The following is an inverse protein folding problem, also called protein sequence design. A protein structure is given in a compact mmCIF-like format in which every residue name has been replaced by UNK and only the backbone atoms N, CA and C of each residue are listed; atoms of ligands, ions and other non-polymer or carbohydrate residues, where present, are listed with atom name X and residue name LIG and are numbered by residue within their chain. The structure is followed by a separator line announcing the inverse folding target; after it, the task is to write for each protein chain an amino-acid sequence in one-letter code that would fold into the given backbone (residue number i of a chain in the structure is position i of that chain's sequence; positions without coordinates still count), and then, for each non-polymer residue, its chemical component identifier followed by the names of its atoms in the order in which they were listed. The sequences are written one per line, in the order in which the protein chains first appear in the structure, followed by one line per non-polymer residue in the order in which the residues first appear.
data_IF_048130871674
#
_entry.id   IF_048130871674
#
_cell.length_a   1.000
_cell.length_b   1.000
_cell.length_c   1.000
_cell.angle_alpha   90.00
_cell.angle_beta   90.00
_cell.angle_gamma   90.00
#
_symmetry.space_group_name_H-M   'P 1'
#
loop_
_entity.id
_entity.type
_entity.pdbx_description
1 polymer ?
#
# COMPACT_ATOMS: atom_id res chain seq x y z
N UNK A 1 1.32 22.94 1.62
CA UNK A 1 2.37 22.48 2.47
C UNK A 1 2.56 20.73 2.31
N UNK A 2 3.36 20.16 2.72
CA UNK A 2 3.30 18.75 2.46
C UNK A 2 2.58 18.08 3.00
N UNK A 3 1.98 17.09 2.87
CA UNK A 3 0.97 16.02 3.94
C UNK A 3 1.08 15.82 4.88
N UNK A 4 0.89 16.11 6.03
CA UNK A 4 1.25 16.19 7.44
C UNK A 4 1.13 14.66 7.67
N UNK A 5 2.01 13.76 8.22
CA UNK A 5 1.74 12.63 9.29
C UNK A 5 1.21 12.53 10.28
N UNK A 6 -0.14 12.12 10.46
CA UNK A 6 -0.47 11.81 11.82
C UNK A 6 -1.00 11.07 12.64
N UNK A 7 -0.32 11.00 13.61
CA UNK A 7 -1.31 9.66 14.32
C UNK A 7 -2.51 9.65 14.44
N UNK A 8 -3.72 8.90 15.31
CA UNK A 8 -4.80 8.76 15.68
C UNK A 8 -4.89 9.09 17.04
N UNK A 9 -4.09 9.81 17.61
CA UNK A 9 -4.18 10.97 19.20
C UNK A 9 -4.23 11.72 18.37
N UNK A 10 -3.61 12.48 17.16
CA UNK A 10 -3.37 14.36 16.44
C UNK A 10 -4.75 14.17 16.07
N UNK A 11 -5.13 13.19 15.34
CA UNK A 11 -5.85 13.33 14.11
C UNK A 11 -7.06 11.78 13.32
N UNK A 12 -8.16 11.75 14.20
CA UNK A 12 -8.85 10.17 14.45
C UNK A 12 -8.86 10.10 13.27
N UNK A 13 -9.22 8.55 12.80
CA UNK A 13 -9.24 8.46 11.06
C UNK A 13 -10.88 8.79 10.71
N UNK A 14 -11.96 9.05 11.92
CA UNK A 14 -13.03 9.88 11.28
C UNK A 14 -12.98 11.24 10.50
N UNK A 15 -12.08 11.85 10.58
CA UNK A 15 -11.85 13.30 9.81
C UNK A 15 -10.85 12.46 8.36
N UNK A 16 -10.49 11.39 7.60
CA UNK A 16 -10.65 11.13 6.74
C UNK A 16 -11.53 11.53 5.88
N UNK A 17 -11.17 12.51 4.85
CA UNK A 17 -12.31 12.67 4.13
C UNK A 17 -13.06 11.95 3.51
N UNK A 18 -12.08 11.40 1.90
CA UNK A 18 -12.41 9.94 1.42
C UNK A 18 -11.70 9.25 1.44
N UNK A 19 -10.16 9.31 1.29
CA UNK A 19 -9.04 8.56 1.19
C UNK A 19 -7.97 9.30 1.84
N UNK A 20 -7.56 8.20 2.76
CA UNK A 20 -5.92 8.22 3.34
C UNK A 20 -5.01 7.21 3.18
N UNK A 21 -3.67 7.44 3.21
CA UNK A 21 -2.42 6.19 3.04
C UNK A 21 -2.07 5.72 4.75
N UNK A 22 -2.55 4.93 5.24
CA UNK A 22 -2.32 4.26 6.18
C UNK A 22 -0.89 3.50 6.77
N UNK A 23 0.12 4.04 7.33
CA UNK A 23 1.17 3.31 7.87
C UNK A 23 1.51 3.17 9.39
N UNK A 24 2.38 1.27 9.49
CA UNK A 24 2.83 1.30 11.25
C UNK A 24 3.78 0.64 11.06
N UNK A 25 4.19 0.17 11.96
CA UNK A 25 5.70 -0.92 11.86
C UNK A 25 5.16 -2.08 12.03
N UNK A 26 5.17 -3.25 11.85
CA UNK A 26 5.13 -4.76 12.05
C UNK A 26 5.75 -5.40 12.82
N UNK A 27 7.09 -5.49 12.29
CA UNK A 27 8.29 -5.91 12.75
C UNK A 27 9.12 -4.86 12.97
N UNK A 28 10.72 -5.38 13.78
CA UNK A 28 11.75 -4.58 13.10
C UNK A 28 12.42 -4.45 12.12
N UNK A 29 12.21 -3.05 11.52
CA UNK A 29 12.47 -3.11 10.01
C UNK A 29 11.72 -3.44 9.35
N UNK A 30 10.17 -3.96 9.67
CA UNK A 30 8.94 -3.80 8.41
C UNK A 30 8.14 -3.08 8.85
N UNK A 31 7.58 -2.27 8.08
CA UNK A 31 6.38 -1.58 7.68
C UNK A 31 5.12 -2.28 6.97
N UNK A 32 4.02 -1.45 7.48
CA UNK A 32 3.16 -1.71 6.83
C UNK A 32 1.86 -1.27 6.15
N UNK A 33 1.90 -1.17 5.01
CA UNK A 33 0.69 -0.07 4.25
C UNK A 33 -0.63 -0.24 4.30
N UNK A 34 -1.81 0.40 4.22
CA UNK A 34 -2.94 0.41 3.23
C UNK A 34 -3.58 1.53 3.06
N UNK A 35 -4.62 1.46 2.85
CA UNK A 35 -5.68 2.44 2.49
C UNK A 35 -6.91 2.88 3.23
N UNK A 36 -7.27 4.37 4.13
CA UNK A 36 -7.95 4.50 4.41
C UNK A 36 -8.67 4.53 3.44
N UNK A 37 -10.42 4.19 3.41
CA UNK A 37 -11.44 5.14 2.36
C UNK A 37 -12.91 5.12 3.13
N UNK A 38 -13.69 6.30 3.18
CA UNK A 38 -14.74 6.70 3.27
C UNK A 38 -15.90 5.89 2.97
N UNK A 39 -16.70 5.13 3.56
CA UNK A 39 -17.83 4.64 2.58
C UNK A 39 -19.24 5.67 3.11
N UNK A 40 -19.67 5.77 1.52
CA UNK A 40 -20.43 7.19 1.53
C UNK A 40 -21.60 6.72 2.25
N UNK A 41 -22.22 5.56 2.14
CA UNK A 41 -23.81 5.12 2.72
C UNK A 41 -23.47 5.29 3.91
N UNK A 42 -22.87 4.90 4.71
CA UNK A 42 -22.63 4.70 6.31
C UNK A 42 -21.73 5.85 7.23
N UNK A 43 -21.20 6.91 6.01
CA UNK A 43 -19.72 7.58 6.70
C UNK A 43 -18.40 6.47 7.31
N UNK A 44 -19.06 5.54 7.94
CA UNK A 44 -17.23 4.75 8.25
C UNK A 44 -16.47 5.07 7.84
N UNK A 45 -15.48 4.84 7.88
CA UNK A 45 -13.71 5.09 7.55
C UNK A 45 -13.29 3.71 7.68
N UNK A 46 -13.28 2.55 7.08
CA UNK A 46 -12.32 1.22 6.58
C UNK A 46 -10.84 1.29 6.44
N UNK A 47 -10.06 0.43 6.63
CA UNK A 47 -9.08 0.21 6.15
C UNK A 47 -8.75 -1.31 5.34
N UNK A 48 -8.57 -0.71 3.53
CA UNK A 48 -8.03 -1.95 2.67
C UNK A 48 -7.04 -2.06 2.97
N UNK A 49 -6.36 -3.05 2.92
CA UNK A 49 -4.99 -3.44 2.82
C UNK A 49 -5.30 -5.04 1.97
N UNK A 50 -3.89 -5.09 1.75
CA UNK A 50 -2.71 -6.57 1.57
C UNK A 50 -2.50 -6.99 2.46
N UNK A 51 -2.77 -8.06 3.67
CA UNK A 51 -2.24 -8.16 5.21
C UNK A 51 -1.23 -9.20 4.32
N UNK A 52 -1.59 -10.42 3.57
CA UNK A 52 -0.26 -10.99 2.97
C UNK A 52 -1.00 -12.17 1.76
N UNK A 53 -0.40 -13.40 1.81
CA UNK A 53 -0.56 -14.05 0.18
C UNK A 53 -2.14 -14.50 0.50
N UNK A 54 -3.03 -13.87 -0.35
CA UNK A 54 -4.35 -14.06 -0.18
C UNK A 54 -5.44 -14.05 1.23
N UNK A 55 -4.97 -12.31 1.66
CA UNK A 55 -5.41 -11.89 2.75
C UNK A 55 -5.61 -10.31 2.31
N UNK A 56 -6.88 -10.23 1.22
CA UNK A 56 -7.12 -8.89 1.34
C UNK A 56 -8.23 -8.49 2.30
N UNK A 57 -7.68 -7.79 3.13
CA UNK A 57 -8.74 -7.09 4.40
C UNK A 57 -9.31 -6.05 4.21
N UNK A 58 -10.70 -5.72 4.69
CA UNK A 58 -10.85 -4.31 4.78
C UNK A 58 -11.83 -3.97 6.26
N UNK A 59 -11.18 -3.75 7.44
CA UNK A 59 -10.96 -3.76 8.89
C UNK A 59 -11.32 -2.18 9.26
N UNK A 60 -11.40 -2.30 10.45
CA UNK A 60 -11.35 -1.03 10.97
C UNK A 60 -9.91 -0.35 11.53
N UNK A 61 -9.74 0.56 10.88
CA UNK A 61 -8.21 1.12 11.07
C UNK A 61 -8.05 0.91 13.00
N UNK A 62 -6.08 0.32 13.14
CA UNK A 62 -6.56 0.47 14.16
C UNK A 62 -5.41 1.58 15.04
N UNK A 63 -5.67 2.29 16.04
CA UNK A 63 -4.61 3.59 16.95
C UNK A 63 -2.93 3.15 16.54
N UNK A 64 -2.72 2.26 16.35
CA UNK A 64 -1.51 1.56 16.16
C UNK A 64 -0.89 2.28 14.49
N UNK A 65 -2.11 2.52 13.60
CA UNK A 65 -1.43 3.24 12.74
C UNK A 65 -1.38 4.67 12.45
N UNK A 66 0.13 5.33 11.59
CA UNK A 66 -0.15 7.06 11.59
C UNK A 66 -1.15 6.55 9.98
N UNK A 67 -1.11 7.85 9.81
CA UNK A 67 -1.68 7.91 8.33
C UNK A 67 -1.55 9.49 7.68
N UNK A 68 -1.18 9.54 6.74
CA UNK A 68 -1.55 10.50 5.90
C UNK A 68 -2.25 10.95 4.56
N UNK A 69 -2.73 12.55 5.12
CA UNK A 69 -3.99 12.51 4.08
C UNK A 69 -3.31 12.96 2.70
N UNK A 70 -3.42 12.35 1.25
CA UNK A 70 -2.96 12.49 0.52
C UNK A 70 -3.41 14.04 -0.29
N UNK A 71 -2.13 14.60 -0.84
CA UNK A 71 -2.47 15.99 -1.84
C UNK A 71 -3.45 15.79 -2.65
N UNK A 72 -4.53 15.30 -2.55
CA UNK A 72 -5.40 14.82 -3.69
C UNK A 72 -6.73 16.14 -3.93
N UNK A 73 -7.18 16.26 -4.66
CA UNK A 73 -8.70 17.15 -4.66
C UNK A 73 -9.64 16.21 -4.42
N UNK A 74 -10.76 16.79 -3.68
CA UNK A 74 -11.77 15.92 -3.33
C UNK A 74 -12.56 15.00 -4.66
N UNK A 75 -12.98 15.53 -5.53
CA UNK A 75 -13.65 14.56 -6.64
C UNK A 75 -12.72 13.19 -6.88
N UNK A 76 -11.36 13.78 -7.07
CA UNK A 76 -10.47 12.67 -7.27
C UNK A 76 -9.96 11.61 -6.11
N UNK A 77 -10.05 12.26 -4.68
CA UNK A 77 -10.03 11.19 -3.73
C UNK A 77 -11.25 10.46 -3.42
N UNK A 78 -12.64 11.30 -4.01
CA UNK A 78 -13.89 10.06 -3.96
C UNK A 78 -13.42 8.88 -5.11
N UNK A 79 -12.90 8.90 -5.85
CA UNK A 79 -12.78 8.10 -7.06
C UNK A 79 -11.82 7.14 -6.47
N UNK A 80 -11.01 7.91 -6.23
CA UNK A 80 -9.55 6.53 -5.14
C UNK A 80 -10.38 5.57 -4.61
N UNK A 81 -11.19 6.11 -3.24
CA UNK A 81 -12.37 5.81 -2.31
C UNK A 81 -13.59 4.48 -2.95
N UNK A 82 -13.82 5.03 -4.70
CA UNK A 82 -14.98 3.91 -5.13
C UNK A 82 -13.77 2.89 -5.70
N UNK A 83 -12.50 3.33 -6.09
CA UNK A 83 -11.73 1.81 -6.55
C UNK A 83 -11.43 1.06 -4.92
N UNK A 84 -11.14 1.51 -4.27
CA UNK A 84 -11.33 0.65 -3.44
C UNK A 84 -12.75 -0.27 -2.67
N UNK A 85 -13.65 0.56 -2.80
CA UNK A 85 -14.81 -0.24 -2.52
C UNK A 85 -14.89 -1.27 -3.65
N UNK A 86 -14.73 -1.39 -5.22
CA UNK A 86 -14.16 -2.23 -5.94
C UNK A 86 -14.29 -3.32 -6.19
N UNK A 87 -12.93 -2.89 -5.93
CA UNK A 87 -11.37 -4.13 -5.37
C UNK A 87 -11.52 -5.07 -4.42
N UNK A 88 -12.70 -4.49 -3.47
CA UNK A 88 -12.87 -5.48 -2.07
C UNK A 88 -13.92 -6.37 -2.27
N UNK A 89 -15.15 -5.74 -2.67
CA UNK A 89 -16.20 -6.37 -3.62
C UNK A 89 -15.66 -7.42 -4.65
N UNK A 90 -15.00 -7.66 -5.53
CA UNK A 90 -14.66 -8.36 -6.49
C UNK A 90 -13.35 -9.38 -6.27
N UNK A 91 -12.68 -8.98 -5.46
CA UNK A 91 -11.65 -9.85 -5.08
C UNK A 91 -11.67 -11.00 -3.65
N UNK A 92 -12.84 -10.32 -2.71
CA UNK A 92 -12.88 -10.93 -1.71
C UNK A 92 -10.91 -10.84 -0.61
N UNK A 93 -10.76 -11.95 -0.43
CA UNK A 93 -9.22 -12.11 0.02
C UNK A 93 -8.63 -12.94 -0.88
N UNK A 94 -9.06 -12.93 -2.18
CA UNK A 94 -7.47 -13.50 -2.93
C UNK A 94 -6.78 -13.12 -4.14
N UNK A 95 -6.34 -11.79 -3.71
CA UNK A 95 -5.06 -10.62 -3.91
C UNK A 95 -4.10 -11.88 -3.63
N UNK A 96 -3.27 -12.59 -4.64
CA UNK A 96 -1.81 -13.35 -4.14
C UNK A 96 -0.98 -12.32 -4.19
N UNK A 97 0.43 -12.54 -2.70
CA UNK A 97 1.28 -12.04 -2.86
C UNK A 97 2.47 -12.09 -3.75
N UNK A 98 3.04 -11.16 -4.28
CA UNK A 98 4.26 -11.41 -5.20
C UNK A 98 4.87 -9.68 -5.68
N UNK A 99 6.11 -9.79 -6.60
CA UNK A 99 6.80 -8.51 -6.44
C UNK A 99 5.94 -7.66 -7.87
N UNK A 100 5.47 -8.24 -8.14
CA UNK A 100 5.20 -7.61 -9.89
C UNK A 100 4.71 -6.06 -9.69
N UNK A 101 4.58 -5.09 -10.54
CA UNK A 101 4.49 -3.90 -10.90
C UNK A 101 3.48 -3.18 -10.83
N UNK A 102 2.97 -2.57 -9.87
CA UNK A 102 1.36 -1.75 -9.45
C UNK A 102 0.66 -1.23 -11.07
N UNK A 103 1.59 -1.26 -12.21
CA UNK A 103 0.31 -0.82 -13.00
C UNK A 103 -0.11 -1.74 -13.60
N UNK A 104 -1.85 -1.36 -14.31
CA UNK A 104 -2.97 -2.23 -15.00
C UNK A 104 -3.22 -3.39 -14.18
N UNK A 105 -2.96 -3.53 -12.93
CA UNK A 105 -3.23 -4.82 -11.77
C UNK A 105 -5.02 -4.81 -11.80
N UNK A 106 -5.40 -3.95 -12.09
CA UNK A 106 -7.21 -3.98 -11.47
C UNK A 106 -7.91 -3.36 -13.20
N UNK A 107 -9.08 -4.26 -13.34
CA UNK A 107 -9.97 -3.67 -14.32
C UNK A 107 -10.33 -2.38 -13.76
N UNK A 108 -10.70 -1.35 -14.24
CA UNK A 108 -11.04 0.14 -14.40
C UNK A 108 -12.53 -0.21 -13.59
N UNK A 109 -13.42 -1.01 -14.69
CA UNK A 109 -14.66 -1.25 -14.40
C UNK A 109 -15.22 -1.92 -13.21
N UNK A 110 -14.81 -3.25 -13.05
CA UNK A 110 -14.92 -4.06 -12.03
C UNK A 110 -14.34 -3.78 -10.76
N UNK A 111 -13.01 -3.28 -11.02
CA UNK A 111 -12.03 -3.18 -9.62
C UNK A 111 -11.48 -4.86 -9.29
N UNK A 112 -11.40 -6.01 -10.44
CA UNK A 112 -10.98 -7.31 -10.40
C UNK A 112 -9.65 -7.45 -10.72
N UNK A 113 -9.12 -8.10 -9.83
CA UNK A 113 -7.51 -8.09 -10.42
C UNK A 113 -7.22 -9.28 -11.55
N UNK A 114 -6.30 -8.41 -12.18
CA UNK A 114 -5.72 -8.97 -13.84
C UNK A 114 -4.63 -9.96 -13.58
N UNK A 115 -5.06 -10.80 -12.98
CA UNK A 115 -4.05 -11.99 -13.22
C UNK A 115 -3.65 -12.39 -14.23
N UNK A 116 -2.52 -12.48 -14.44
CA UNK A 116 -1.93 -12.85 -15.79
C UNK A 116 -0.13 -13.10 -15.74
N UNK A 117 0.71 -14.08 -16.91
CA UNK A 117 1.54 -14.33 -16.47
C UNK A 117 2.74 -13.44 -15.80
N UNK A 118 2.51 -11.88 -16.30
CA UNK A 118 3.46 -11.04 -15.60
C UNK A 118 2.64 -9.81 -14.73
N UNK A 119 1.97 -10.55 -14.05
CA UNK A 119 0.68 -10.21 -12.87
C UNK A 119 0.52 -11.22 -12.03
N UNK A 120 1.49 -11.65 -11.01
CA UNK A 120 1.13 -12.84 -10.36
C UNK A 120 0.84 -12.96 -8.98
N UNK A 121 1.20 -11.47 -8.12
CA UNK A 121 0.48 -10.58 -6.76
C UNK A 121 0.63 -9.48 -6.61
N UNK A 122 0.79 -8.89 -5.69
CA UNK A 122 1.15 -7.78 -4.82
C UNK A 122 1.82 -7.85 -3.92
N UNK A 123 2.61 -6.66 -3.01
CA UNK A 123 2.88 -6.05 -1.84
C UNK A 123 1.87 -5.60 -1.38
N UNK A 124 2.09 -5.80 0.28
CA UNK A 124 0.99 -3.74 0.88
C UNK A 124 1.40 -2.76 0.13
N UNK A 125 2.68 -2.43 -0.20
CA UNK A 125 3.17 -1.30 -1.00
C UNK A 125 2.57 -1.08 -2.46
N UNK A 126 2.81 -2.27 -3.08
CA UNK A 126 2.29 -1.74 -4.28
C UNK A 126 0.79 -2.28 -4.48
N UNK A 127 0.28 -2.84 -3.97
CA UNK A 127 -1.15 -2.73 -4.11
C UNK A 127 -1.91 -1.10 -3.63
N UNK A 128 -1.58 -0.86 -2.66
CA UNK A 128 -1.72 0.53 -2.55
C UNK A 128 -1.24 1.24 -3.37
N UNK A 129 -0.20 1.75 -4.28
CA UNK A 129 0.41 2.19 -5.60
C UNK A 129 -0.95 1.96 -6.46
N UNK A 130 -1.26 0.33 -6.45
CA UNK A 130 -1.85 -0.02 -7.83
C UNK A 130 -3.89 0.61 -7.64
N UNK A 131 -4.10 0.95 -6.72
CA UNK A 131 -5.08 1.29 -6.45
C UNK A 131 -5.17 2.93 -7.01
N UNK A 132 -4.07 3.26 -6.32
CA UNK A 132 -4.32 4.99 -7.10
C UNK A 132 -3.87 5.08 -8.41
N UNK A 133 -3.39 3.88 -9.09
CA UNK A 133 -2.91 4.10 -10.57
C UNK A 133 -4.51 3.46 -11.07
N UNK A 134 -5.20 2.47 -10.93
CA UNK A 134 -6.74 2.20 -10.89
C UNK A 134 -7.75 3.61 -11.06
N UNK A 135 -7.01 4.12 -10.53
CA UNK A 135 -8.18 5.61 -10.09
C UNK A 135 -7.15 6.74 -11.14
N UNK A 136 -6.62 6.22 -12.11
CA UNK A 136 -5.80 7.28 -13.32
C UNK A 136 -5.09 8.62 -12.60
N UNK A 137 -4.72 8.49 -11.39
CA UNK A 137 -3.86 8.99 -10.41
C UNK A 137 -2.74 8.50 -9.36
N UNK A 138 -1.47 8.14 -10.36
CA UNK A 138 -0.24 7.28 -9.71
C UNK A 138 0.39 8.52 -8.56
N UNK A 139 0.31 7.58 -7.80
CA UNK A 139 0.55 8.37 -6.63
C UNK A 139 2.59 8.83 -6.81
N UNK A 140 3.35 7.95 -7.31
CA UNK A 140 4.77 7.71 -7.44
C UNK A 140 4.93 8.13 -9.04
N UNK A 141 5.88 8.62 -9.04
CA UNK A 141 6.99 8.45 -10.37
C UNK A 141 7.75 7.16 -10.41
N UNK A 142 6.86 6.03 -11.31
CA UNK A 142 7.78 4.71 -11.17
C UNK A 142 9.05 4.67 -11.76
N UNK A 143 8.97 5.34 -13.29
CA UNK A 143 10.41 5.53 -13.27
C UNK A 143 11.71 6.06 -12.76
N UNK A 144 11.53 6.70 -11.32
CA UNK A 144 12.33 7.26 -11.07
C UNK A 144 12.50 6.21 -9.75
N UNK A 145 12.29 5.18 -9.75
CA UNK A 145 12.74 4.24 -8.39
C UNK A 145 13.70 3.31 -8.81
N UNK A 146 14.66 3.12 -8.22
CA UNK A 146 15.73 2.30 -8.22
C UNK A 146 15.84 0.51 -8.75
N UNK A 147 16.68 0.21 -9.27
CA UNK A 147 16.47 -1.01 -9.00
C UNK A 147 16.89 -2.08 -7.65
N UNK A 148 16.42 -2.75 -7.33
CA UNK A 148 16.13 -3.56 -6.30
C UNK A 148 17.90 -3.78 -5.92
N UNK A 149 18.24 -2.75 -4.61
CA UNK A 149 19.91 -3.22 -4.00
C UNK A 149 19.87 -4.49 -3.38
N UNK A 150 20.91 -4.64 -2.86
CA UNK A 150 21.15 -6.18 -1.85
C UNK A 150 20.43 -6.09 -0.60
N UNK A 151 19.75 -5.25 0.04
CA UNK A 151 18.62 -5.28 1.18
C UNK A 151 16.93 -5.79 0.89
N UNK A 152 16.99 -4.86 -0.69
CA UNK A 152 15.70 -5.20 -1.67
C UNK A 152 15.54 -6.77 -1.68
N UNK A 153 16.61 -7.49 -2.01
CA UNK A 153 16.87 -8.87 -2.39
C UNK A 153 16.58 -9.84 -1.42
N UNK A 154 17.55 -9.34 -0.15
CA UNK A 154 17.39 -10.13 0.66
C UNK A 154 16.11 -9.97 1.56
N UNK A 155 15.46 -8.85 1.49
CA UNK A 155 14.15 -9.04 2.02
C UNK A 155 13.19 -9.67 1.09
N UNK A 156 13.38 -9.90 -0.38
CA UNK A 156 12.29 -10.63 -0.92
C UNK A 156 12.55 -11.96 -0.85
N UNK A 157 14.02 -12.51 -0.66
CA UNK A 157 14.64 -14.01 -0.26
C UNK A 157 13.60 -14.42 1.23
N UNK A 158 13.48 -13.49 2.27
CA UNK A 158 12.74 -13.83 3.49
C UNK A 158 11.36 -13.93 3.03
N UNK A 159 10.56 -12.47 2.09
CA UNK A 159 9.14 -12.95 1.98
C UNK A 159 8.86 -14.12 0.91
N UNK A 160 9.72 -14.67 0.76
CA UNK A 160 9.34 -16.24 -0.23
C UNK A 160 9.04 -17.26 1.16
N UNK A 161 10.24 -16.68 1.72
CA UNK A 161 10.49 -18.25 2.76
C UNK A 161 9.02 -18.17 3.69
N UNK A 162 8.95 -16.70 3.61
CA UNK A 162 7.29 -16.40 4.87
C UNK A 162 6.32 -16.99 3.82
N UNK A 163 5.96 -17.33 2.42
CA UNK A 163 5.07 -17.81 1.30
C UNK A 163 4.67 -19.36 1.53
N UNK A 164 6.12 -20.41 2.00
CA UNK A 164 6.01 -21.27 2.07
C UNK A 164 6.03 -21.68 3.94
N UNK A 165 6.07 -21.01 4.69
CA UNK A 165 5.58 -20.94 5.83
C UNK A 165 4.25 -21.18 6.08
N UNK A 166 3.46 -20.31 5.18
CA UNK A 166 2.19 -19.80 5.04
C UNK A 166 1.05 -20.93 4.20
N UNK A 167 2.08 -21.53 3.79
CA UNK A 167 1.35 -22.26 2.98
C UNK A 167 0.84 -22.32 1.51
N UNK A 168 1.77 -20.87 0.86
CA UNK A 168 1.35 -21.04 -0.86
C UNK A 168 2.10 -22.13 -1.23
N UNK A 169 1.26 -22.23 -2.57
CA UNK A 169 1.25 -23.28 -3.33
C UNK A 169 2.75 -23.17 -3.96
N UNK A 170 3.31 -24.11 -4.15
CA UNK A 170 5.18 -24.59 -4.97
C UNK A 170 4.97 -23.45 -6.05
N UNK A 171 3.67 -23.77 -6.63
CA UNK A 171 4.08 -23.57 -8.00
C UNK A 171 4.00 -22.19 -8.32
N UNK A 172 3.20 -21.35 -6.73
CA UNK A 172 2.87 -19.80 -6.59
C UNK A 172 4.47 -19.43 -6.16
N UNK A 173 4.96 -20.02 -5.45
CA UNK A 173 6.47 -20.04 -4.82
C UNK A 173 7.18 -19.69 -6.12
N UNK A 174 7.42 -20.40 -6.82
CA UNK A 174 8.34 -20.44 -8.06
C UNK A 174 8.29 -19.36 -8.86
N UNK A 175 7.06 -18.68 -8.95
CA UNK A 175 6.70 -17.95 -9.91
C UNK A 175 7.01 -16.53 -9.07
N UNK A 176 7.15 -16.52 -7.63
CA UNK A 176 7.23 -15.29 -7.20
C UNK A 176 8.89 -15.47 -7.11
N UNK A 177 10.25 -16.55 -6.92
CA UNK A 177 10.93 -16.41 -7.06
C UNK A 177 11.49 -16.38 -8.08
N UNK A 178 10.93 -15.85 -9.49
CA UNK A 178 11.40 -15.50 -10.71
C UNK A 178 11.35 -13.86 -10.73
N UNK A 179 10.65 -13.40 -9.76
CA UNK A 179 10.39 -12.10 -9.80
C UNK A 179 11.82 -11.56 -8.88
N UNK A 180 12.58 -11.79 -8.12
CA UNK A 180 13.71 -11.51 -7.32
C UNK A 180 14.72 -10.22 -8.24
N UNK A 181 14.84 -9.26 -7.49
CA UNK A 181 15.40 -8.35 -8.02
C UNK A 181 14.35 -7.64 -8.51
N UNK A 182 12.73 -7.77 -9.04
CA UNK A 182 12.05 -6.36 -9.42
C UNK A 182 12.04 -5.17 -8.23
N UNK A 183 11.74 -4.30 -8.89
CA UNK A 183 11.56 -3.15 -7.99
C UNK A 183 11.11 -3.02 -6.81
N UNK A 184 11.59 -2.61 -5.75
CA UNK A 184 10.69 -2.72 -4.40
C UNK A 184 10.02 -1.09 -4.21
N UNK A 185 8.65 -1.42 -3.91
CA UNK A 185 8.32 -0.56 -3.00
C UNK A 185 7.81 -0.30 -1.89
N UNK A 186 8.69 0.74 -0.91
CA UNK A 186 8.64 0.16 0.76
C UNK A 186 7.53 0.75 1.06
N UNK A 187 6.88 0.14 2.54
CA UNK A 187 5.90 0.82 2.68
C UNK A 187 5.65 2.20 3.22
N UNK A 188 6.59 2.88 3.95
CA UNK A 188 7.34 4.05 4.16
C UNK A 188 7.46 5.39 2.82
N UNK A 189 7.62 4.28 2.33
CA UNK A 189 7.93 5.50 0.93
C UNK A 189 7.00 5.00 -0.31
N UNK A 190 6.12 4.60 0.16
CA UNK A 190 4.44 4.48 -0.34
C UNK A 190 4.03 5.84 0.33
N UNK A 191 3.73 5.41 1.65
CA UNK A 191 3.17 7.08 2.62
C UNK A 191 3.73 8.23 2.48
N UNK A 192 5.32 8.43 2.21
CA UNK A 192 6.34 9.25 1.82
C UNK A 192 5.27 10.47 0.50
N UNK A 193 4.95 9.16 -0.67
CA UNK A 193 4.73 9.85 -1.62
C UNK A 193 3.65 10.42 -1.67
N UNK A 194 2.72 9.79 -0.50
CA UNK A 194 1.08 10.87 -0.41
C UNK A 194 1.48 11.47 0.46
N UNK A 195 2.51 11.77 1.22
CA UNK A 195 2.39 13.08 1.87
C UNK A 195 2.73 14.38 0.88
N UNK A 196 3.60 14.02 -0.23
CA UNK A 196 3.67 14.94 -1.55
C UNK A 196 2.96 15.68 -1.69
N UNK A 197 3.09 17.59 -2.03
CA UNK A 197 2.69 18.32 -2.20
C UNK A 197 1.82 18.07 -3.82
N UNK A 198 2.25 16.96 -4.36
CA UNK A 198 2.06 16.54 -5.69
C UNK A 198 1.47 15.16 -5.91
N UNK A 199 1.58 14.84 -6.49
CA UNK A 199 0.99 13.50 -7.35
C UNK A 199 2.44 13.32 -8.57
N UNK A 200 2.69 11.87 -8.30
CA UNK A 200 3.78 11.84 -9.49
C UNK A 200 5.22 11.98 -8.41
N UNK A 201 5.13 11.59 -6.90
CA UNK A 201 6.11 12.14 -6.39
C UNK A 201 7.75 11.04 -7.10
N UNK A 202 8.60 11.76 -7.10
CA UNK A 202 10.09 11.22 -7.57
C UNK A 202 10.15 10.25 -6.02
N UNK A 203 11.14 9.04 -6.37
CA UNK A 203 11.76 8.72 -5.50
C UNK A 203 12.27 9.03 -4.20
N UNK A 204 13.40 10.17 -4.67
CA UNK A 204 13.94 11.35 -4.12
C UNK A 204 13.10 12.25 -2.88
N UNK A 205 12.14 12.46 -3.16
CA UNK A 205 11.07 12.78 -2.65
C UNK A 205 10.38 12.04 -1.35
N UNK A 206 10.05 11.49 -2.32
CA UNK A 206 9.36 9.67 -1.56
C UNK A 206 10.01 9.16 -0.17
N UNK A 207 11.63 8.85 -0.59
CA UNK A 207 12.28 8.27 0.63
C UNK A 207 12.72 9.82 1.30
N UNK A 208 12.83 11.14 1.15
CA UNK A 208 12.95 12.10 2.26
C UNK A 208 11.81 12.09 3.20
N UNK A 209 10.64 12.46 2.61
CA UNK A 209 9.26 12.44 3.44
C UNK A 209 8.92 10.55 4.05
N UNK A 210 9.47 9.07 3.34
CA UNK A 210 9.73 8.59 3.98
C UNK A 210 10.37 8.68 5.80
N UNK A 211 11.36 8.73 5.57
CA UNK A 211 12.02 9.68 6.89
C UNK A 211 11.53 10.15 7.72
N UNK A 212 10.30 11.25 7.36
CA UNK A 212 9.59 11.92 8.55
C UNK A 212 8.95 10.99 8.95
N UNK A 213 8.08 10.12 8.30
CA UNK A 213 6.78 9.21 8.61
C UNK A 213 7.59 7.87 9.27
N UNK A 214 8.78 7.95 8.89
CA UNK A 214 9.66 6.58 10.41
C UNK A 214 9.87 7.52 11.50
N UNK A 215 10.04 8.65 11.46
CA UNK A 215 10.55 9.67 12.55
C UNK A 215 9.00 9.19 14.03
N UNK A 216 7.69 9.35 13.29
CA UNK A 216 6.30 9.76 13.65
C UNK A 216 6.56 8.34 14.14
N UNK A 217 6.46 7.52 12.83
CA UNK A 217 6.26 6.13 14.05
C UNK A 217 6.97 5.59 14.84
N UNK A 218 8.49 5.98 15.62
CA UNK A 218 9.53 5.30 16.22
C UNK A 218 9.25 6.53 17.41
N UNK A 219 8.85 7.45 17.24
CA UNK A 219 8.22 8.75 18.47
C UNK A 219 7.25 7.94 19.44
N UNK A 220 6.26 7.92 18.34
CA UNK A 220 5.25 7.17 19.02
C UNK A 220 4.88 5.88 19.43
N UNK A 221 5.27 5.00 19.01
CA UNK A 221 5.99 3.48 19.37
C UNK A 221 4.60 2.93 18.10
N UNK A 222 4.66 3.09 17.18
CA UNK A 222 3.22 2.47 16.57
C UNK A 222 3.97 1.32 15.65
N UNK A 223 3.12 0.44 16.52
CA UNK A 223 3.51 -1.00 16.44
C UNK A 223 2.53 -1.31 16.47
N UNK A 224 2.07 -2.85 15.22
CA UNK A 224 1.11 -3.99 15.86
C UNK A 224 2.01 -4.90 16.18
N UNK A 225 0.99 -5.77 17.22
CA UNK A 225 1.22 -6.61 18.16
C UNK A 225 1.38 -8.00 17.33
#
# INVERSE_FOLDING_TARGET
MPGRVYTAQERGFETVGHVGVAVTTVEEGQQHVGLLHRDESNQEVAMLHLAFHCRLRNDQPEPTYAWVDPAVHSARARQVAAVCRKVWRSNGEQIPFAFSAPSDCFDGETGAFLLGPTRIGLTCASFVLAIFHAAGLPLVDYGTWPAAGERDVAWQLHAISMLREHGASEEHVRAVEAEVGAVRYRPEQVAGGAACDALHASFDDAERLAGEVMQVLSTNGLRTG
#
